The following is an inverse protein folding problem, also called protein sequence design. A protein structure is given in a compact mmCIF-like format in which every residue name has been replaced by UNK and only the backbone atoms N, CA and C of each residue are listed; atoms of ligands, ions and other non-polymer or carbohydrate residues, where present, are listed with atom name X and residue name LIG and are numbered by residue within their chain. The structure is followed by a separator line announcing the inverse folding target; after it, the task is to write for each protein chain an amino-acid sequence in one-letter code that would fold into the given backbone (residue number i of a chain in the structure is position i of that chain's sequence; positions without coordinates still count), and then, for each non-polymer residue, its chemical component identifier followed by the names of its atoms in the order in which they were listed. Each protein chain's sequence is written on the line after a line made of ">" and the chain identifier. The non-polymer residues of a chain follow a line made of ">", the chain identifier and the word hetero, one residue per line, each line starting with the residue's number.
data_IF_242028109251
#
_entry.id   IF_242028109251
#
_cell.length_a   1.000
_cell.length_b   1.000
_cell.length_c   1.000
_cell.angle_alpha   90.00
_cell.angle_beta   90.00
_cell.angle_gamma   90.00
#
_symmetry.space_group_name_H-M   'P 1'
#
loop_
_entity.id
_entity.type
_entity.pdbx_description
1 polymer ?
#
# COMPACT_ATOMS: atom_id res chain seq x y z
N UNK A 1 -1.27 16.75 -0.22
CA UNK A 1 -1.38 15.63 -0.04
C UNK A 1 0.10 15.05 -0.45
N UNK A 2 0.70 14.86 1.08
CA UNK A 2 2.06 14.30 1.02
C UNK A 2 2.62 13.38 0.85
N UNK A 3 3.73 13.54 -0.05
CA UNK A 3 4.31 12.23 -0.62
C UNK A 3 4.38 10.92 0.75
N UNK A 4 4.98 11.36 2.12
CA UNK A 4 4.59 10.71 3.55
C UNK A 4 3.87 9.99 3.20
N UNK A 5 2.46 9.95 2.75
CA UNK A 5 1.02 9.16 2.89
C UNK A 5 1.53 7.72 2.28
N UNK A 6 1.85 8.37 0.65
CA UNK A 6 2.11 7.39 -0.32
C UNK A 6 3.12 6.34 -0.07
N UNK A 7 4.61 6.96 0.81
CA UNK A 7 5.48 5.88 1.37
C UNK A 7 4.78 4.80 2.08
N UNK A 8 4.41 5.80 3.25
CA UNK A 8 3.66 4.90 3.98
C UNK A 8 2.80 3.63 3.46
N UNK A 9 1.82 3.74 2.73
CA UNK A 9 0.82 2.78 1.55
C UNK A 9 1.93 1.87 0.87
N UNK A 10 2.78 2.37 0.62
CA UNK A 10 3.81 1.65 -0.57
C UNK A 10 4.66 0.48 0.47
N UNK A 11 4.82 1.23 1.28
CA UNK A 11 5.76 0.38 2.55
C UNK A 11 5.05 -1.03 3.14
N UNK A 12 3.66 -0.21 3.51
CA UNK A 12 2.78 -1.10 4.17
C UNK A 12 2.39 -2.37 3.49
N UNK A 13 2.09 -2.12 1.94
CA UNK A 13 2.26 -3.12 0.99
C UNK A 13 3.20 -3.90 0.67
N UNK A 14 4.39 -3.38 0.74
CA UNK A 14 5.52 -4.23 0.47
C UNK A 14 5.88 -5.27 1.78
N UNK A 15 5.69 -4.62 3.22
CA UNK A 15 5.87 -5.80 3.86
C UNK A 15 5.00 -6.69 4.10
N UNK A 16 3.41 -6.52 3.98
CA UNK A 16 2.56 -7.19 3.78
C UNK A 16 2.81 -8.53 2.80
N UNK A 17 3.76 -7.97 1.57
CA UNK A 17 3.74 -9.03 0.71
C UNK A 17 5.13 -9.67 0.62
N UNK A 18 6.13 -9.44 1.66
CA UNK A 18 6.97 -10.18 2.50
C UNK A 18 7.12 -11.04 3.37
N UNK A 19 5.23 -11.20 3.64
CA UNK A 19 4.11 -12.48 4.31
C UNK A 19 4.41 -11.78 5.82
N UNK A 20 4.90 -10.47 6.44
CA UNK A 20 4.85 -9.92 7.59
C UNK A 20 3.13 -10.08 8.09
N UNK A 21 3.25 -9.66 9.00
CA UNK A 21 1.52 -10.22 10.06
C UNK A 21 1.49 -8.41 10.37
N UNK A 22 0.19 -8.38 9.93
CA UNK A 22 -0.45 -6.95 10.61
C UNK A 22 0.12 -5.75 11.39
N UNK A 23 -0.02 -6.63 12.72
CA UNK A 23 0.68 -6.21 13.59
C UNK A 23 1.92 -5.76 13.83
N UNK A 24 2.64 -6.70 13.41
CA UNK A 24 4.24 -6.22 13.14
C UNK A 24 4.32 -5.24 12.28
N UNK A 25 3.48 -5.23 10.97
CA UNK A 25 3.72 -4.05 10.16
C UNK A 25 3.20 -2.88 10.92
N UNK A 26 1.92 -2.74 11.81
CA UNK A 26 1.26 -1.64 12.47
C UNK A 26 2.19 -1.18 13.82
N UNK A 27 2.86 -1.71 14.05
CA UNK A 27 4.45 -1.54 14.74
C UNK A 27 5.61 -0.85 14.38
N UNK A 28 6.03 -1.52 13.20
CA UNK A 28 7.00 -0.54 12.71
C UNK A 28 6.83 0.49 11.99
N UNK A 29 5.49 0.59 11.52
CA UNK A 29 4.92 1.95 11.11
C UNK A 29 4.73 3.13 12.57
N UNK A 30 4.20 2.24 13.62
CA UNK A 30 3.69 3.36 14.32
C UNK A 30 2.67 3.81 14.31
N UNK A 31 1.53 2.89 13.56
CA UNK A 31 0.34 3.54 13.18
C UNK A 31 -0.92 2.56 13.79
N UNK A 32 -2.17 2.23 13.91
CA UNK A 32 -2.71 1.53 13.63
C UNK A 32 -2.67 -0.25 12.85
N UNK A 33 -3.35 -0.48 13.00
CA UNK A 33 -3.43 -2.44 12.44
C UNK A 33 -4.38 -2.10 11.37
N UNK A 34 -5.77 -1.17 11.69
CA UNK A 34 -6.50 -0.65 10.71
C UNK A 34 -6.14 0.21 9.62
N UNK A 35 -5.51 0.98 10.08
CA UNK A 35 -4.50 2.06 9.20
C UNK A 35 -3.43 1.22 8.45
N UNK A 36 -2.68 0.48 8.86
CA UNK A 36 -1.78 -0.08 7.96
C UNK A 36 -2.59 -1.22 6.84
N UNK A 37 -4.21 -1.26 7.33
CA UNK A 37 -4.72 -2.46 6.09
C UNK A 37 -5.19 -1.49 5.09
N UNK A 38 -5.53 -0.60 5.38
CA UNK A 38 -6.01 0.79 4.47
C UNK A 38 -4.85 1.22 3.83
N UNK A 39 -3.97 1.31 4.14
CA UNK A 39 -2.66 1.89 3.75
C UNK A 39 -2.23 0.88 2.61
N UNK A 40 -2.09 -0.23 2.73
CA UNK A 40 -1.68 -1.41 1.86
C UNK A 40 -3.15 -1.55 0.70
N UNK A 41 -3.96 -1.68 1.06
CA UNK A 41 -5.26 -1.58 0.25
C UNK A 41 -5.42 -0.94 -0.71
N UNK A 42 -5.22 0.47 -0.18
CA UNK A 42 -4.78 1.92 -1.25
C UNK A 42 -3.59 1.70 -2.05
N UNK A 43 -2.41 0.99 -1.85
CA UNK A 43 -1.13 1.01 -2.85
C UNK A 43 -1.51 0.35 -3.58
N UNK A 44 -2.31 -0.92 -3.02
CA UNK A 44 -2.73 -2.13 -4.25
C UNK A 44 -3.59 -1.32 -5.29
N UNK A 45 -4.58 -0.65 -4.62
CA UNK A 45 -5.69 -0.33 -5.61
C UNK A 45 -4.88 0.18 -6.84
N UNK A 46 -4.36 1.23 -6.14
CA UNK A 46 -3.59 2.65 -7.24
C UNK A 46 -2.39 1.95 -8.00
N UNK A 47 -2.04 0.37 -7.87
CA UNK A 47 -1.04 -0.49 -8.41
C UNK A 47 -2.19 -0.89 -9.59
N UNK A 48 -3.26 -1.29 -8.97
CA UNK A 48 -4.55 -1.78 -10.39
C UNK A 48 -4.94 -0.90 -11.11
N UNK A 49 -5.13 -0.05 -10.48
CA UNK A 49 -5.60 1.77 -11.40
C UNK A 49 -4.78 1.94 -12.77
N UNK A 50 -3.24 2.04 -11.79
CA UNK A 50 -2.17 2.30 -13.04
C UNK A 50 -2.05 1.23 -14.33
N UNK A 51 -2.08 -0.22 -13.60
CA UNK A 51 -1.79 -1.15 -14.45
C UNK A 51 -3.38 -1.48 -15.49
N UNK A 52 -4.61 -0.95 -15.19
CA UNK A 52 -5.79 -0.84 -15.70
C UNK A 52 -5.51 0.16 -16.52
N UNK A 53 -4.68 1.52 -16.64
CA UNK A 53 -4.59 2.68 -17.36
C UNK A 53 -3.37 2.35 -18.38
N UNK A 54 -2.59 1.74 -18.09
CA UNK A 54 -1.48 1.14 -19.10
C UNK A 54 -2.23 0.40 -20.15
N UNK A 55 -2.55 -0.68 -19.53
CA UNK A 55 -3.50 -1.63 -20.44
C UNK A 55 -4.67 -1.25 -21.42
N UNK A 56 -5.21 0.49 -20.61
CA UNK A 56 -6.05 0.79 -22.40
C UNK A 56 -4.96 2.06 -22.77
N UNK A 57 -3.81 2.33 -22.62
CA UNK A 57 -3.02 3.03 -23.72
C UNK A 57 -2.38 1.93 -24.70
N UNK A 58 -2.38 0.64 -24.64
CA UNK A 58 -1.70 -0.54 -25.52
C UNK A 58 -2.54 -0.18 -26.71
N UNK A 59 -3.36 0.27 -27.19
CA UNK A 59 -4.33 0.68 -27.98
C UNK A 59 -3.98 1.51 -29.44
#
# INVERSE_FOLDING_TARGET
>A
MTADDHELQDLAADLHDHGYSWEHIARELAIPVATAQLAAGQARQRAADRAARDQITLF
#
